data_IF_718037791876
#
_entry.id   IF_718037791876
#
_cell.length_a   1.000
_cell.length_b   1.000
_cell.length_c   1.000
_cell.angle_alpha   90.00
_cell.angle_beta   90.00
_cell.angle_gamma   90.00
#
_symmetry.space_group_name_H-M   'P 1'
#
loop_
_entity.id
_entity.type
_entity.pdbx_description
1 polymer ?
#
# COMPACT_ATOMS: atom_id res chain seq x y z
N UNK A 1 -47.06 -24.43 -45.84
CA UNK A 1 -46.16 -24.76 -45.39
C UNK A 1 -45.44 -23.63 -44.40
N UNK A 2 -45.03 -24.13 -43.12
CA UNK A 2 -44.57 -23.73 -42.04
C UNK A 2 -43.15 -23.86 -42.45
N UNK A 3 -42.81 -22.66 -42.34
CA UNK A 3 -41.27 -22.22 -42.41
C UNK A 3 -40.63 -22.11 -40.76
N UNK A 4 -40.44 -22.99 -39.62
CA UNK A 4 -39.61 -23.31 -38.36
C UNK A 4 -38.43 -21.94 -38.28
N UNK A 5 -38.43 -20.78 -37.90
CA UNK A 5 -37.47 -20.36 -37.59
C UNK A 5 -37.32 -20.37 -36.04
N UNK A 6 -35.91 -21.31 -36.14
CA UNK A 6 -35.03 -21.62 -34.90
C UNK A 6 -34.53 -20.07 -34.38
N UNK A 7 -34.63 -19.79 -33.64
CA UNK A 7 -34.26 -18.81 -32.86
C UNK A 7 -33.01 -19.11 -32.51
N UNK A 8 -32.01 -19.04 -32.57
CA UNK A 8 -30.31 -19.31 -31.85
C UNK A 8 -30.21 -18.34 -30.80
N UNK A 9 -30.81 -18.22 -29.53
CA UNK A 9 -30.33 -17.84 -28.22
C UNK A 9 -28.68 -17.72 -28.28
N UNK A 10 -27.96 -16.57 -28.74
CA UNK A 10 -26.81 -17.01 -28.18
C UNK A 10 -26.72 -16.11 -26.95
N UNK A 11 -26.55 -16.47 -25.89
CA UNK A 11 -26.23 -16.49 -24.82
C UNK A 11 -24.57 -15.96 -24.59
N UNK A 12 -24.77 -15.11 -24.54
CA UNK A 12 -23.31 -14.08 -24.61
C UNK A 12 -23.05 -13.73 -23.29
N UNK A 13 -22.19 -14.99 -22.06
CA UNK A 13 -21.68 -14.49 -21.19
C UNK A 13 -20.99 -13.93 -21.17
N UNK A 14 -21.50 -12.74 -20.29
CA UNK A 14 -20.25 -11.41 -19.73
C UNK A 14 -19.37 -12.16 -18.70
N UNK A 15 -18.31 -12.73 -18.27
CA UNK A 15 -17.05 -12.65 -18.15
C UNK A 15 -17.26 -11.61 -17.00
N UNK A 16 -17.94 -11.20 -16.56
CA UNK A 16 -17.41 -9.88 -15.34
C UNK A 16 -16.41 -10.33 -15.03
N UNK A 17 -15.18 -9.63 -15.62
CA UNK A 17 -13.76 -9.36 -14.59
C UNK A 17 -14.17 -8.56 -13.89
N UNK A 18 -13.75 -9.42 -12.36
CA UNK A 18 -13.34 -8.58 -11.33
C UNK A 18 -12.50 -7.91 -11.71
N UNK A 19 -12.72 -6.46 -11.71
CA UNK A 19 -11.16 -5.79 -12.22
C UNK A 19 -11.26 -5.65 -10.11
N UNK A 20 -10.32 -6.26 -9.86
CA UNK A 20 -10.19 -5.99 -8.11
C UNK A 20 -9.34 -4.75 -8.30
N UNK A 21 -10.26 -4.13 -7.45
CA UNK A 21 -9.72 -2.60 -7.23
C UNK A 21 -8.90 -2.42 -6.49
N UNK A 22 -7.71 -1.86 -7.02
CA UNK A 22 -6.52 -1.09 -6.68
C UNK A 22 -7.08 -0.34 -5.52
N UNK A 23 -6.71 -0.67 -4.27
CA UNK A 23 -7.55 0.06 -3.44
C UNK A 23 -6.10 1.64 -3.50
N UNK A 24 -6.16 2.66 -4.32
CA UNK A 24 -5.34 3.44 -4.12
C UNK A 24 -5.36 3.85 -2.96
N UNK A 25 -3.95 3.91 -2.19
CA UNK A 25 -3.59 4.29 -1.34
C UNK A 25 -4.13 5.70 -0.79
N UNK A 26 -4.23 6.42 0.02
CA UNK A 26 -4.83 7.71 0.23
C UNK A 26 -3.29 8.74 -0.38
N UNK A 27 -4.43 9.54 -1.24
CA UNK A 27 -3.18 10.42 -1.97
C UNK A 27 -2.63 11.67 -1.13
N UNK A 28 -3.38 11.32 -0.13
CA UNK A 28 -3.22 12.74 0.86
C UNK A 28 -2.58 12.18 2.18
N UNK A 29 -2.11 13.43 3.22
CA UNK A 29 -1.24 13.14 4.22
C UNK A 29 -2.61 12.91 5.35
N UNK A 30 -3.67 13.81 5.22
CA UNK A 30 -4.58 13.46 6.13
C UNK A 30 -5.50 12.00 6.22
N UNK A 31 -5.65 11.84 4.43
CA UNK A 31 -6.15 10.54 4.64
C UNK A 31 -5.33 9.09 5.22
N UNK A 32 -3.64 9.14 4.90
CA UNK A 32 -3.09 8.53 5.15
C UNK A 32 -3.08 8.29 6.66
N UNK A 33 -3.21 9.54 7.42
CA UNK A 33 -3.22 9.35 8.98
C UNK A 33 -4.60 9.14 9.30
N UNK A 34 -5.75 8.88 8.65
CA UNK A 34 -6.59 8.63 9.32
C UNK A 34 -6.92 6.72 9.26
N UNK A 35 -6.07 6.49 8.05
CA UNK A 35 -6.41 4.90 8.27
C UNK A 35 -5.05 4.19 8.97
N UNK A 36 -3.66 5.14 9.73
CA UNK A 36 -3.06 4.51 10.60
C UNK A 36 -4.07 4.91 11.97
N UNK A 37 -4.39 6.19 12.15
CA UNK A 37 -4.96 6.35 13.62
C UNK A 37 -6.61 5.46 13.85
N UNK A 38 -6.05 3.74 14.10
CA UNK A 38 -6.72 3.02 14.00
C UNK A 38 -7.98 3.29 15.02
N UNK A 39 -7.71 3.84 15.96
CA UNK A 39 -8.37 3.96 17.49
C UNK A 39 -8.95 5.50 17.81
N UNK A 40 -8.73 6.45 16.29
CA UNK A 40 -9.53 7.42 16.54
C UNK A 40 -8.76 8.58 18.09
N UNK A 41 -7.59 8.66 17.86
CA UNK A 41 -7.07 9.42 19.46
C UNK A 41 -6.52 10.74 18.85
N UNK A 42 -6.21 10.83 17.30
CA UNK A 42 -5.75 12.41 16.44
C UNK A 42 -4.56 11.95 17.27
N UNK A 43 -3.98 10.77 16.94
CA UNK A 43 -2.78 10.86 16.80
C UNK A 43 -2.00 9.01 16.60
N UNK A 44 -1.06 8.70 15.59
CA UNK A 44 -0.62 7.41 15.40
C UNK A 44 0.54 6.76 16.10
N UNK A 45 0.22 5.44 16.85
CA UNK A 45 0.96 5.14 17.90
C UNK A 45 2.10 4.51 16.72
N UNK A 46 2.94 3.73 17.79
CA UNK A 46 3.55 3.38 16.83
C UNK A 46 3.64 1.72 16.41
N UNK A 47 2.39 1.09 17.77
CA UNK A 47 1.65 0.03 17.04
C UNK A 47 0.90 0.17 15.98
N UNK A 48 0.48 1.34 15.68
CA UNK A 48 -0.76 1.32 14.72
C UNK A 48 0.36 2.16 13.49
N UNK A 49 1.75 2.16 13.68
CA UNK A 49 2.16 2.49 12.60
C UNK A 49 3.21 1.56 11.88
N UNK A 50 3.42 0.25 12.77
CA UNK A 50 3.86 -1.07 12.74
C UNK A 50 3.26 -1.44 11.15
N UNK A 51 4.49 -1.96 10.11
CA UNK A 51 4.34 -2.25 9.16
C UNK A 51 3.62 -3.82 8.48
N UNK A 52 3.23 -4.33 10.02
CA UNK A 52 2.45 -5.76 9.72
C UNK A 52 0.95 -5.41 9.10
N UNK A 53 0.35 -4.20 9.67
CA UNK A 53 -0.72 -4.05 8.71
C UNK A 53 -0.48 -3.71 7.22
N UNK A 54 0.63 -2.68 6.77
CA UNK A 54 0.60 -2.39 5.37
C UNK A 54 1.31 -3.43 4.54
N UNK A 55 2.20 -4.42 5.47
CA UNK A 55 2.61 -5.64 4.58
C UNK A 55 1.57 -6.51 4.57
N UNK A 56 0.46 -7.21 4.70
CA UNK A 56 -0.93 -7.70 4.75
C UNK A 56 -1.36 -6.99 3.89
N UNK A 57 -1.49 -5.46 3.45
CA UNK A 57 -2.05 -4.90 2.19
C UNK A 57 -1.62 -5.15 0.97
N UNK A 58 -0.19 -5.11 1.19
CA UNK A 58 0.73 -4.99 0.04
C UNK A 58 1.13 -6.67 -1.06
N UNK A 59 1.20 -7.27 0.26
CA UNK A 59 1.55 -8.76 -0.09
C UNK A 59 0.31 -9.42 -0.82
N UNK A 60 -0.28 -8.95 -2.06
CA UNK A 60 -1.32 -9.56 -2.75
C UNK A 60 -1.57 -11.21 -2.98
N UNK A 61 -0.29 -11.82 -3.25
CA UNK A 61 -0.44 -13.50 -3.59
C UNK A 61 -0.45 -13.92 -1.82
N UNK A 62 -0.51 -13.54 -0.83
CA UNK A 62 0.09 -14.04 0.29
C UNK A 62 1.41 -14.75 0.68
N UNK A 63 2.18 -14.77 0.13
CA UNK A 63 3.66 -15.57 0.22
C UNK A 63 4.46 -15.26 0.86
N UNK A 64 4.18 -14.40 1.58
CA UNK A 64 4.97 -13.62 3.19
C UNK A 64 5.98 -12.45 2.63
N UNK A 65 6.37 -12.75 1.04
CA UNK A 65 7.27 -11.54 0.68
C UNK A 65 6.28 -10.65 0.06
N UNK A 66 7.08 -9.17 -0.02
CA UNK A 66 6.66 -7.78 -1.11
C UNK A 66 7.20 -7.94 -1.99
N UNK A 67 7.18 -7.83 -3.61
CA UNK A 67 8.08 -7.69 -4.48
C UNK A 67 7.50 -6.56 -4.83
N UNK A 68 8.58 -5.98 -6.20
CA UNK A 68 8.59 -4.58 -6.49
C UNK A 68 7.27 -4.28 -7.58
N UNK A 69 6.88 -5.18 -7.65
CA UNK A 69 5.67 -5.43 -8.64
C UNK A 69 4.22 -4.88 -7.69
N UNK A 70 4.23 -5.52 -6.61
CA UNK A 70 3.43 -5.48 -5.58
C UNK A 70 3.13 -4.14 -4.95
N UNK A 71 4.85 -3.49 -4.46
CA UNK A 71 4.60 -2.57 -4.58
C UNK A 71 4.10 -1.28 -5.08
N UNK A 72 4.45 -1.39 -6.62
CA UNK A 72 4.27 -0.61 -7.82
C UNK A 72 2.58 -0.71 -7.71
N UNK A 73 1.87 -1.60 -7.30
CA UNK A 73 0.57 -1.63 -7.67
C UNK A 73 -0.07 -1.28 -6.32
N UNK A 74 0.19 -1.07 -5.78
CA UNK A 74 -0.08 0.19 -4.15
C UNK A 74 0.16 1.38 -4.58
N UNK A 75 1.62 1.87 -5.18
CA UNK A 75 1.89 2.69 -5.15
C UNK A 75 1.48 3.96 -6.16
N UNK A 76 1.03 3.21 -6.98
CA UNK A 76 0.28 3.69 -8.47
C UNK A 76 1.35 4.18 -9.10
N UNK A 77 0.96 5.13 -10.23
CA UNK A 77 1.75 5.77 -10.81
C UNK A 77 3.02 6.79 -10.79
N UNK A 78 4.31 6.59 -10.57
CA UNK A 78 5.05 7.64 -10.39
C UNK A 78 5.18 8.49 -10.60
N UNK A 79 5.02 10.13 -9.52
CA UNK A 79 5.39 11.32 -9.83
C UNK A 79 6.41 11.67 -9.52
N UNK A 80 6.74 12.55 -10.53
CA UNK A 80 8.46 13.51 -10.38
C UNK A 80 8.76 13.72 -9.07
N UNK A 81 9.71 13.60 -8.59
CA UNK A 81 10.30 13.44 -7.33
C UNK A 81 9.65 12.38 -6.26
N UNK A 82 9.18 11.96 -6.28
CA UNK A 82 8.71 10.44 -5.36
C UNK A 82 9.91 9.11 -5.51
N UNK A 83 10.18 8.38 -4.67
CA UNK A 83 10.71 6.97 -5.05
C UNK A 83 10.01 5.71 -6.33
N UNK A 84 10.67 5.25 -6.78
CA UNK A 84 10.11 4.15 -7.33
C UNK A 84 9.72 3.47 -6.64
N UNK A 85 9.03 2.05 -6.43
CA UNK A 85 8.71 1.16 -6.39
C UNK A 85 10.15 0.24 -6.21
N UNK A 86 11.10 -0.15 -7.23
CA UNK A 86 12.39 -0.41 -6.67
C UNK A 86 13.04 0.14 -6.11
N UNK A 87 12.94 1.54 -5.95
CA UNK A 87 13.65 2.69 -5.05
C UNK A 87 13.69 2.26 -3.71
N UNK A 88 11.95 2.03 -3.37
CA UNK A 88 11.97 1.54 -1.62
C UNK A 88 12.39 0.22 -1.85
N UNK A 89 12.00 -0.55 -2.00
CA UNK A 89 12.38 -1.96 -2.03
C UNK A 89 13.46 -2.17 -1.27
N UNK A 90 14.55 -1.31 -2.35
CA UNK A 90 15.75 -1.47 -2.36
C UNK A 90 16.80 -0.79 -1.27
N UNK A 91 15.93 0.19 -0.93
CA UNK A 91 16.20 0.90 0.72
C UNK A 91 15.71 0.18 2.11
N UNK A 92 14.74 -0.81 1.71
CA UNK A 92 14.05 -1.59 2.77
C UNK A 92 14.77 -3.25 2.80
N UNK A 93 15.11 -3.54 1.99
CA UNK A 93 16.24 -4.85 1.55
C UNK A 93 17.31 -4.77 2.34
N UNK A 94 17.30 -5.65 3.34
CA UNK A 94 18.17 -5.70 4.06
C UNK A 94 19.38 -7.11 3.51
N UNK A 95 18.78 -7.93 3.35
CA UNK A 95 19.49 -9.17 2.80
C UNK A 95 19.95 -9.09 1.15
N UNK A 96 19.71 -8.22 0.61
CA UNK A 96 19.71 -8.27 -0.71
C UNK A 96 18.59 -9.28 -1.68
N UNK A 97 18.01 -9.96 -1.23
CA UNK A 97 17.29 -10.86 -2.17
C UNK A 97 16.11 -9.91 -3.22
N UNK A 98 15.69 -8.76 -3.28
CA UNK A 98 15.35 -8.11 -4.34
C UNK A 98 13.60 -7.95 -3.72
N UNK A 99 13.34 -8.55 -2.46
CA UNK A 99 12.00 -8.57 -2.38
C UNK A 99 12.02 -8.64 -0.68
N UNK A 100 10.85 -7.80 0.21
CA UNK A 100 10.93 -7.62 1.61
C UNK A 100 9.91 -8.55 2.23
N UNK A 101 10.82 -9.30 2.99
CA UNK A 101 10.21 -9.64 4.66
C UNK A 101 9.10 -9.00 5.48
N UNK A 102 8.20 -9.47 6.09
CA UNK A 102 7.85 -9.09 6.87
C UNK A 102 8.66 -8.10 8.74
N UNK A 103 9.64 -8.84 8.18
CA UNK A 103 10.56 -8.26 9.30
C UNK A 103 11.21 -7.34 8.85
N UNK A 104 11.89 -7.40 7.37
CA UNK A 104 12.56 -5.91 6.88
C UNK A 104 11.54 -4.84 6.63
N UNK A 105 10.68 -4.67 6.40
CA UNK A 105 8.97 -4.25 6.63
C UNK A 105 8.71 -3.77 7.63
N UNK A 106 8.77 -3.99 8.56
CA UNK A 106 9.05 -3.88 10.65
C UNK A 106 10.01 -2.78 10.63
N UNK A 107 11.57 -3.27 10.37
CA UNK A 107 12.64 -2.14 10.33
C UNK A 107 12.50 -1.26 9.72
N UNK A 108 12.03 -0.90 8.81
CA UNK A 108 11.80 0.06 7.59
C UNK A 108 11.10 1.12 8.21
N UNK A 109 9.76 0.07 8.92
CA UNK A 109 8.89 1.28 9.27
C UNK A 109 9.02 2.14 10.77
N UNK A 110 9.63 1.19 11.46
CA UNK A 110 10.53 1.55 12.40
C UNK A 110 11.42 2.95 13.00
N UNK A 111 11.93 2.26 11.48
CA UNK A 111 13.02 3.70 11.23
C UNK A 111 12.29 5.01 10.95
N UNK A 112 11.36 4.74 9.84
CA UNK A 112 10.78 6.04 9.22
C UNK A 112 9.80 6.40 10.49
N UNK A 113 9.64 5.77 11.38
CA UNK A 113 8.99 6.27 12.46
C UNK A 113 9.91 7.22 13.12
N UNK A 114 10.87 6.72 13.43
CA UNK A 114 11.80 7.26 14.31
C UNK A 114 12.07 8.53 13.56
N UNK A 115 12.27 8.32 12.06
CA UNK A 115 12.31 10.11 11.23
C UNK A 115 11.22 10.83 11.45
N UNK A 116 10.27 10.68 11.52
CA UNK A 116 8.79 11.39 11.12
C UNK A 116 8.62 11.56 12.87
N UNK A 117 8.89 11.01 14.00
CA UNK A 117 8.72 11.58 14.68
C UNK A 117 9.58 12.47 15.49
N UNK A 118 9.34 13.80 15.11
CA UNK A 118 10.34 14.61 15.59
C UNK A 118 10.28 15.28 16.92
N UNK A 119 8.90 15.08 17.66
CA UNK A 119 9.19 15.84 19.09
C UNK A 119 9.67 14.53 19.89
N UNK A 120 9.98 13.34 19.60
CA UNK A 120 10.07 12.08 20.18
C UNK A 120 9.00 11.69 21.54
N UNK A 121 7.38 11.65 21.25
CA UNK A 121 6.51 11.67 22.51
C UNK A 121 6.48 10.00 21.71
N UNK A 122 6.81 9.64 20.96
CA UNK A 122 6.69 7.73 20.55
C UNK A 122 5.07 7.99 19.91
N UNK A 123 4.91 9.20 19.25
CA UNK A 123 3.72 8.95 18.44
C UNK A 123 3.78 9.72 17.35
N UNK A 124 2.77 9.68 16.42
CA UNK A 124 2.78 10.78 14.89
C UNK A 124 2.04 11.12 15.09
N UNK A 125 1.98 13.08 15.06
CA UNK A 125 0.40 13.89 14.68
C UNK A 125 0.77 13.97 13.11
N UNK A 126 -0.30 14.76 12.68
CA UNK A 126 -0.43 14.73 11.28
C UNK A 126 0.36 15.66 11.03
N UNK A 127 0.63 16.82 11.70
CA UNK A 127 2.28 17.95 11.39
C UNK A 127 3.20 17.12 11.01
N UNK A 128 3.56 16.03 11.88
CA UNK A 128 4.76 15.40 11.22
C UNK A 128 4.57 14.10 9.89
N UNK A 129 3.80 13.69 9.71
CA UNK A 129 3.58 12.97 8.66
C UNK A 129 3.72 13.82 7.55
N UNK A 130 3.11 15.20 7.51
CA UNK A 130 2.67 16.14 6.44
C UNK A 130 4.58 16.92 6.46
N UNK A 131 4.91 16.87 7.42
CA UNK A 131 6.60 17.37 7.05
C UNK A 131 7.38 16.19 6.58
N UNK A 132 7.10 14.92 7.18
CA UNK A 132 8.12 13.60 6.37
C UNK A 132 7.83 13.28 4.71
N UNK A 133 6.54 13.51 4.32
CA UNK A 133 6.25 13.43 2.68
C UNK A 133 6.73 14.77 2.13
N UNK A 134 7.40 15.88 2.37
CA UNK A 134 8.46 16.62 1.53
C UNK A 134 9.61 16.66 2.16
N UNK A 135 10.52 15.98 2.81
CA UNK A 135 11.57 15.89 2.80
C UNK A 135 12.02 14.76 1.70
N UNK A 136 13.48 14.85 0.94
CA UNK A 136 14.35 14.30 -0.05
C UNK A 136 15.10 14.56 0.55
#
# INVERSE_FOLDING_TARGET
MLAHRVALLLLCGAVAASVAAAQDLPATAPDRFAMLDRNGDGKVSRDEYDGDAFFRLVDADHNYRVSVEEVQAVLGPQRDGEFSAAEWVRIADLNGDGELSAEEMRRSSQMRFQTLDANHDENLELSELQMGIGRR
#
